data_IF_767419742629
#
_entry.id   IF_767419742629
#
_cell.length_a   1.000
_cell.length_b   1.000
_cell.length_c   1.000
_cell.angle_alpha   90.00
_cell.angle_beta   90.00
_cell.angle_gamma   90.00
#
_symmetry.space_group_name_H-M   'P 1'
#
loop_
_entity.id
_entity.type
_entity.pdbx_description
1 polymer ?
#
# COMPACT_ATOMS: atom_id res chain seq x y z
N UNK A 1 -10.23 20.22 11.79
CA UNK A 1 -8.86 19.21 11.17
C UNK A 1 -9.91 18.41 9.55
N UNK A 2 -8.80 18.68 8.77
CA UNK A 2 -9.71 17.68 7.29
C UNK A 2 -9.23 16.55 7.79
N UNK A 3 -10.17 15.54 6.93
CA UNK A 3 -10.20 13.91 7.62
C UNK A 3 -8.89 13.28 7.04
N UNK A 4 -7.82 12.66 7.84
CA UNK A 4 -6.91 12.07 7.38
C UNK A 4 -7.09 11.18 6.47
N UNK A 5 -6.80 10.80 5.06
CA UNK A 5 -7.22 9.91 4.30
C UNK A 5 -7.06 8.36 5.12
N UNK A 6 -7.67 7.28 4.93
CA UNK A 6 -7.35 6.08 5.62
C UNK A 6 -7.13 5.46 4.78
N UNK A 7 -6.49 5.68 3.66
CA UNK A 7 -5.48 5.30 2.97
C UNK A 7 -4.02 4.95 3.57
N UNK A 8 -3.64 6.31 3.03
CA UNK A 8 -1.96 6.65 3.14
C UNK A 8 -1.80 7.59 4.86
N UNK A 9 -2.91 7.94 5.91
CA UNK A 9 -2.84 8.76 6.80
C UNK A 9 -2.08 10.34 6.61
N UNK A 10 -2.17 11.02 5.05
CA UNK A 10 -1.50 12.25 5.18
C UNK A 10 -3.25 12.79 4.43
N UNK A 11 -3.31 14.11 5.03
CA UNK A 11 -3.97 15.22 4.72
C UNK A 11 -3.08 16.31 3.42
N UNK A 12 -2.16 15.90 3.05
CA UNK A 12 -1.47 16.74 1.78
C UNK A 12 -2.70 17.21 0.67
N UNK A 13 -3.98 16.80 0.65
CA UNK A 13 -4.55 17.26 -0.71
C UNK A 13 -4.87 18.71 -1.12
N UNK A 14 -4.36 18.65 -2.30
CA UNK A 14 -4.91 20.14 -2.95
C UNK A 14 -6.39 20.74 -2.10
N UNK A 15 -6.26 21.62 -1.52
CA UNK A 15 -7.09 22.06 -1.12
C UNK A 15 -7.85 21.48 0.30
N UNK A 16 -7.36 21.13 0.90
CA UNK A 16 -7.72 19.55 2.07
C UNK A 16 -8.02 18.65 1.74
N UNK A 17 -8.55 17.83 0.50
CA UNK A 17 -8.69 16.77 0.46
C UNK A 17 -8.46 15.68 -0.25
N UNK A 18 -7.87 15.31 0.53
CA UNK A 18 -7.14 13.88 -0.10
C UNK A 18 -7.94 12.75 0.39
N UNK A 19 -8.81 12.63 -0.12
CA UNK A 19 -10.19 10.95 0.24
C UNK A 19 -9.22 10.00 -0.59
N UNK A 20 -9.82 8.75 -0.07
CA UNK A 20 -9.42 7.40 -0.92
C UNK A 20 -9.41 7.23 -1.91
N UNK A 21 -10.52 7.75 -2.58
CA UNK A 21 -10.27 7.94 -3.92
C UNK A 21 -9.38 8.30 -5.15
N UNK A 22 -8.55 9.33 -4.18
CA UNK A 22 -8.22 10.10 -5.30
C UNK A 22 -6.46 9.66 -4.45
N UNK A 23 -6.41 8.88 -3.65
CA UNK A 23 -4.92 8.34 -3.15
C UNK A 23 -3.94 7.75 -3.95
N UNK A 24 -2.83 8.23 -4.03
CA UNK A 24 -2.32 7.52 -5.47
C UNK A 24 -1.58 6.20 -4.84
N UNK A 25 -1.39 6.22 -3.10
CA UNK A 25 -0.90 5.21 -2.71
C UNK A 25 -1.99 3.79 -2.71
N UNK A 26 -3.62 4.07 -2.86
CA UNK A 26 -4.14 3.45 -3.29
C UNK A 26 -3.79 1.72 -3.89
N UNK A 27 -2.82 1.62 -4.62
CA UNK A 27 -2.52 0.66 -5.31
C UNK A 27 -1.51 -0.39 -4.53
N UNK A 28 -2.21 -1.84 -4.98
CA UNK A 28 -1.22 -2.21 -3.73
C UNK A 28 -0.90 -3.58 -5.09
N UNK A 29 0.45 -4.32 -4.40
CA UNK A 29 0.78 -5.56 -5.36
C UNK A 29 -0.15 -6.52 -4.93
N UNK A 30 -0.56 -7.41 -6.25
CA UNK A 30 -1.02 -8.60 -6.73
C UNK A 30 -1.09 -9.40 -5.44
N UNK A 31 -2.34 -9.91 -4.45
CA UNK A 31 -2.07 -10.65 -2.88
C UNK A 31 -1.83 -11.96 -3.77
N UNK A 32 -1.67 -12.44 -5.23
CA UNK A 32 -1.00 -13.87 -5.75
C UNK A 32 0.56 -14.14 -5.77
N UNK A 33 0.80 -12.37 -5.95
CA UNK A 33 2.32 -12.65 -6.14
C UNK A 33 2.97 -12.91 -5.01
N UNK A 34 2.28 -12.25 -4.04
CA UNK A 34 2.43 -12.33 -2.14
C UNK A 34 3.33 -13.46 -1.72
N UNK A 35 4.29 -13.58 -0.89
CA UNK A 35 5.08 -15.08 -0.13
C UNK A 35 4.13 -15.25 0.35
N UNK A 36 4.18 -16.48 0.80
CA UNK A 36 2.99 -17.54 0.81
C UNK A 36 2.80 -17.45 2.62
N UNK A 37 3.81 -16.95 3.47
CA UNK A 37 3.77 -16.66 4.87
C UNK A 37 3.55 -15.00 4.93
N UNK A 38 3.12 -14.61 4.22
CA UNK A 38 2.10 -13.16 4.59
C UNK A 38 0.69 -13.13 4.54
N UNK A 39 0.48 -13.13 5.69
CA UNK A 39 -0.96 -13.08 5.74
C UNK A 39 -2.26 -13.18 4.54
N UNK A 40 -2.08 -12.09 4.36
CA UNK A 40 -3.06 -11.21 2.83
C UNK A 40 -2.36 -12.19 1.69
N UNK A 41 -1.78 -13.20 1.20
CA UNK A 41 -1.55 -14.06 0.04
C UNK A 41 -2.49 -14.74 -0.52
N UNK A 42 -3.14 -14.69 -1.60
CA UNK A 42 -3.94 -15.59 -2.09
C UNK A 42 -3.22 -16.91 -2.63
N UNK A 43 -3.59 -18.34 -2.43
CA UNK A 43 -3.06 -19.37 -3.51
C UNK A 43 -3.70 -19.38 -4.46
N UNK A 44 -2.61 -19.57 -5.88
CA UNK A 44 -3.03 -19.94 -6.82
C UNK A 44 -2.37 -19.18 -8.23
N UNK A 45 -2.81 -18.66 -9.08
CA UNK A 45 -2.51 -17.63 -10.23
C UNK A 45 -3.84 -16.77 -10.55
N UNK A 46 -3.10 -15.22 -10.36
CA UNK A 46 -3.89 -14.18 -10.70
C UNK A 46 -4.48 -14.44 -12.04
N UNK A 47 -5.97 -14.21 -12.53
CA UNK A 47 -6.44 -14.59 -13.60
C UNK A 47 -6.51 -12.88 -13.85
N UNK A 48 -6.45 -11.83 -13.26
CA UNK A 48 -6.53 -10.27 -14.09
C UNK A 48 -5.30 -9.67 -14.36
N UNK A 49 -5.11 -9.96 -15.56
CA UNK A 49 -4.48 -9.39 -16.78
C UNK A 49 -3.81 -7.97 -16.42
N UNK A 50 -4.72 -7.04 -16.03
CA UNK A 50 -4.18 -5.75 -15.06
C UNK A 50 -3.04 -5.87 -14.30
N UNK A 51 -2.92 -7.09 -13.61
CA UNK A 51 -1.79 -7.51 -12.53
C UNK A 51 -0.64 -7.96 -13.28
N UNK A 52 -0.88 -8.69 -13.97
CA UNK A 52 0.16 -9.27 -15.12
C UNK A 52 1.04 -8.69 -15.74
N UNK A 53 0.55 -7.40 -16.27
CA UNK A 53 1.36 -6.74 -16.86
C UNK A 53 1.77 -4.96 -16.71
N UNK A 54 1.59 -4.91 -14.77
CA UNK A 54 2.00 -4.16 -14.46
C UNK A 54 3.45 -4.03 -14.46
N UNK A 55 4.10 -3.16 -15.37
CA UNK A 55 5.71 -2.79 -14.85
C UNK A 55 6.06 -1.87 -14.08
N UNK A 56 6.77 -1.87 -13.21
CA UNK A 56 7.59 -0.61 -12.26
C UNK A 56 8.64 0.37 -13.60
N UNK A 57 8.03 1.70 -12.91
CA UNK A 57 8.69 2.39 -13.86
C UNK A 57 10.40 3.05 -13.67
N UNK A 58 10.46 2.70 -11.94
CA UNK A 58 11.69 2.87 -11.19
C UNK A 58 12.72 1.84 -11.01
N UNK A 59 12.22 0.45 -11.08
CA UNK A 59 13.14 -0.89 -10.70
C UNK A 59 12.86 -1.80 -12.31
N UNK A 60 11.91 -0.98 -12.73
CA UNK A 60 11.53 -2.24 -14.69
C UNK A 60 11.49 -3.74 -13.68
N UNK A 61 11.35 -3.92 -13.23
CA UNK A 61 10.36 -5.53 -12.33
C UNK A 61 8.69 -5.67 -12.79
N UNK A 62 8.16 -6.73 -13.00
CA UNK A 62 6.87 -6.68 -13.19
C UNK A 62 6.22 -7.00 -11.94
N UNK A 63 4.38 -6.67 -11.77
CA UNK A 63 3.98 -7.43 -10.77
C UNK A 63 3.71 -6.28 -10.07
N UNK A 64 4.15 -5.04 -9.91
CA UNK A 64 3.87 -3.91 -9.46
C UNK A 64 4.21 -2.42 -9.79
N UNK A 65 3.51 -1.22 -9.39
CA UNK A 65 3.84 -0.27 -9.74
C UNK A 65 4.80 0.33 -8.64
N UNK A 66 5.16 1.91 -9.01
CA UNK A 66 6.18 2.34 -8.72
C UNK A 66 6.08 2.59 -6.93
N UNK A 67 4.92 2.73 -6.48
CA UNK A 67 3.94 3.21 -5.50
C UNK A 67 3.31 1.83 -4.79
N UNK A 68 2.75 0.35 -5.74
CA UNK A 68 2.10 -0.15 -4.95
C UNK A 68 2.87 -0.83 -3.59
N UNK A 69 1.58 -1.09 -2.54
CA UNK A 69 1.93 -1.44 -1.42
C UNK A 69 1.99 -2.83 -1.28
N UNK A 70 2.57 -3.17 -0.13
CA UNK A 70 2.50 -4.80 0.36
C UNK A 70 1.64 -4.24 1.47
N UNK A 71 0.49 -5.57 1.42
CA UNK A 71 0.02 -5.17 2.71
C UNK A 71 0.35 -6.06 3.83
N UNK A 72 0.61 -5.76 4.97
CA UNK A 72 1.15 -6.39 6.02
C UNK A 72 0.16 -5.68 7.10
N UNK A 73 0.37 -6.47 8.56
CA UNK A 73 -0.40 -6.04 9.53
C UNK A 73 -0.01 -5.56 10.25
N UNK A 74 -1.02 -4.23 11.32
CA UNK A 74 -0.67 -3.47 11.53
C UNK A 74 -1.02 -2.13 10.98
N UNK A 75 -1.12 -1.80 9.65
CA UNK A 75 -1.24 -1.82 8.50
C UNK A 75 -3.14 -1.31 7.67
N UNK A 76 -2.98 -3.17 7.77
CA UNK A 76 -4.34 -3.85 6.16
C UNK A 76 -4.60 -4.38 7.73
N UNK A 77 -6.04 -4.95 7.27
CA UNK A 77 -6.72 -5.85 8.59
C UNK A 77 -7.88 -6.49 7.24
N UNK A 78 -8.37 -7.70 7.63
CA UNK A 78 -9.34 -7.79 6.72
C UNK A 78 -10.68 -7.64 7.87
N UNK A 79 -11.70 -6.77 6.50
CA UNK A 79 -13.18 -6.35 7.64
C UNK A 79 -14.07 -7.88 7.42
N UNK A 80 -15.20 -7.57 7.90
CA UNK A 80 -16.03 -8.62 8.44
C UNK A 80 -16.35 -9.51 7.25
N UNK A 81 -16.30 -9.02 5.88
CA UNK A 81 -16.71 -9.20 4.96
C UNK A 81 -15.42 -9.82 3.98
N UNK A 82 -14.31 -10.28 4.56
CA UNK A 82 -13.34 -10.61 4.14
C UNK A 82 -12.10 -9.63 3.03
N UNK A 83 -13.25 -8.49 3.08
CA UNK A 83 -12.02 -7.53 2.02
C UNK A 83 -10.93 -7.07 3.04
N UNK A 84 -9.53 -6.19 2.63
CA UNK A 84 -8.48 -5.41 2.59
C UNK A 84 -9.00 -4.32 3.43
N UNK A 85 -9.20 -3.78 4.46
CA UNK A 85 -9.72 -3.08 4.92
C UNK A 85 -8.05 -1.77 6.08
N UNK A 86 -7.91 -0.77 5.48
CA UNK A 86 -7.16 -0.25 6.72
C UNK A 86 -7.42 -0.67 8.25
N UNK A 87 -6.24 -0.55 8.83
CA UNK A 87 -5.94 -0.89 10.56
C UNK A 87 -6.62 0.14 11.34
N UNK A 88 -7.54 0.56 12.13
CA UNK A 88 -8.74 1.31 12.82
C UNK A 88 -7.15 2.27 13.76
N UNK A 89 -5.57 1.68 14.10
CA UNK A 89 -4.39 1.79 14.28
C UNK A 89 -3.79 1.75 13.71
N UNK A 90 -3.49 2.30 12.60
CA UNK A 90 -2.60 2.52 11.42
C UNK A 90 -1.07 3.12 12.35
N UNK A 91 -0.36 1.73 12.10
CA UNK A 91 1.57 2.44 12.59
C UNK A 91 1.62 2.94 11.40
N UNK A 92 2.84 4.30 11.80
CA UNK A 92 3.61 4.98 10.44
C UNK A 92 3.85 4.01 9.18
N UNK A 93 3.69 4.52 8.12
CA UNK A 93 4.19 4.02 7.16
C UNK A 93 6.18 4.28 6.82
N UNK A 94 6.39 2.76 6.39
CA UNK A 94 7.46 2.77 6.26
C UNK A 94 8.11 2.45 5.11
N UNK A 95 9.57 2.11 4.58
CA UNK A 95 9.45 1.94 3.75
C UNK A 95 9.67 0.20 3.36
N UNK A 96 9.03 -0.68 4.07
CA UNK A 96 9.10 -1.75 3.75
C UNK A 96 7.81 -1.95 3.42
N UNK A 97 6.61 -1.27 3.73
CA UNK A 97 5.23 -1.32 3.47
C UNK A 97 4.86 -1.25 1.56
N UNK A 98 6.07 -0.98 0.89
CA UNK A 98 6.14 -1.01 -0.05
C UNK A 98 6.56 -2.12 -0.86
N UNK A 99 6.40 -2.23 -2.19
CA UNK A 99 7.78 -3.45 -2.79
C UNK A 99 8.65 -2.64 -3.86
N UNK A 100 8.51 -1.60 -4.53
CA UNK A 100 9.59 -0.90 -4.92
C UNK A 100 10.26 -0.51 -4.43
N UNK A 101 11.64 -1.13 -3.99
CA UNK A 101 12.80 -0.42 -2.87
C UNK A 101 13.67 0.97 -3.61
N UNK A 102 13.15 1.66 -4.57
CA UNK A 102 13.83 2.43 -4.90
C UNK A 102 12.46 3.83 -5.20
N UNK A 103 11.51 3.14 -4.36
CA UNK A 103 10.62 4.41 -4.16
C UNK A 103 11.40 5.43 -3.29
N UNK A 104 10.46 6.51 -4.19
CA UNK A 104 10.98 7.83 -3.11
C UNK A 104 10.28 8.27 -2.10
N UNK A 105 10.03 8.46 -1.07
CA UNK A 105 9.14 8.91 0.03
C UNK A 105 8.45 10.16 -0.30
N UNK A 106 7.25 10.21 0.03
CA UNK A 106 6.63 11.24 -0.59
C UNK A 106 6.23 12.07 0.68
N UNK A 107 5.76 13.27 0.80
CA UNK A 107 5.38 14.09 1.65
C UNK A 107 4.32 12.92 2.62
N UNK A 108 4.41 13.29 3.76
CA UNK A 108 3.43 12.25 4.73
C UNK A 108 3.81 10.77 4.93
N UNK A 109 4.82 10.36 4.25
CA UNK A 109 5.85 8.99 4.33
C UNK A 109 6.55 9.57 6.14
N UNK A 110 6.45 8.78 7.26
CA UNK A 110 7.01 9.20 8.24
C UNK A 110 8.07 8.06 8.13
N UNK A 111 9.77 8.93 8.86
CA UNK A 111 10.23 8.00 9.09
C UNK A 111 10.26 6.59 9.89
N UNK A 112 10.32 5.09 9.11
CA UNK A 112 10.64 4.40 10.16
C UNK A 112 11.62 4.58 11.06
N UNK A 113 11.24 4.63 12.76
CA UNK A 113 11.51 5.78 13.19
C UNK A 113 12.98 5.44 13.94
N UNK A 114 13.75 6.34 14.19
CA UNK A 114 14.61 6.25 15.09
C UNK A 114 13.81 5.90 16.37
N UNK A 115 13.52 4.63 16.79
CA UNK A 115 13.63 4.41 18.33
C UNK A 115 14.88 4.52 18.99
N UNK A 116 14.98 5.91 19.93
CA UNK A 116 15.33 5.62 21.30
C UNK A 116 14.99 5.26 22.90
#
# INVERSE_FOLDING_TARGET
MAPRCGYCGSDDGPQGVHSFRVCRKRDFVCRYTLPDDNVFSLRGVCRNPEHSDIKCSACHEDGHSFNSQVPRIGRWQFGASGELRPAIRQRKLADDDFACRYRIALPGDGPAGAAA
#
